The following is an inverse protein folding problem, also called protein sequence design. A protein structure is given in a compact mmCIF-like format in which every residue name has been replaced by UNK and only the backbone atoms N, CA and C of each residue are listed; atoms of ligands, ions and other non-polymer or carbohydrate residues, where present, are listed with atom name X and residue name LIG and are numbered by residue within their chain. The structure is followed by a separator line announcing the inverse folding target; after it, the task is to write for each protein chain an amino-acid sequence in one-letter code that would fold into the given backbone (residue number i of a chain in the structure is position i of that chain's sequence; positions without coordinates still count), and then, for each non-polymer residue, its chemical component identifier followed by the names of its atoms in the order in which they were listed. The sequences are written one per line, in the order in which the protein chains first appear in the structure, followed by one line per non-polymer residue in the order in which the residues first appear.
data_IF_581975949056
#
_entry.id   IF_581975949056
#
_cell.length_a   1.000
_cell.length_b   1.000
_cell.length_c   1.000
_cell.angle_alpha   90.00
_cell.angle_beta   90.00
_cell.angle_gamma   90.00
#
_symmetry.space_group_name_H-M   'P 1'
#
loop_
_entity.id
_entity.type
_entity.pdbx_description
1 polymer ?
#
# COMPACT_ATOMS: atom_id res chain seq x y z
N UNK A 1 -21.44 1.33 -3.08
CA UNK A 1 -20.50 2.21 -3.86
C UNK A 1 -19.37 1.11 -4.03
N UNK A 2 -18.97 -0.13 -3.78
CA UNK A 2 -18.07 -1.26 -3.62
C UNK A 2 -18.82 -1.61 -4.96
N UNK A 3 -19.51 -2.79 -4.42
CA UNK A 3 -20.77 -3.65 -4.99
C UNK A 3 -20.47 -3.70 -6.13
N UNK A 4 -21.58 -2.17 -6.71
CA UNK A 4 -21.52 -2.15 -8.29
C UNK A 4 -20.39 -2.42 -8.85
N UNK A 5 -19.61 -1.65 -8.57
CA UNK A 5 -17.76 -1.99 -9.52
C UNK A 5 -17.07 -3.03 -9.47
N UNK A 6 -17.37 -4.08 -8.69
CA UNK A 6 -16.98 -5.08 -8.75
C UNK A 6 -18.00 -5.83 -10.07
N UNK A 7 -19.32 -5.82 -10.02
CA UNK A 7 -20.29 -5.96 -10.83
C UNK A 7 -20.20 -5.63 -11.99
N UNK A 8 -19.85 -4.39 -12.49
CA UNK A 8 -19.96 -3.70 -13.68
C UNK A 8 -18.72 -4.25 -14.28
N UNK A 9 -17.00 -4.56 -13.20
CA UNK A 9 -15.86 -5.01 -13.96
C UNK A 9 -15.63 -6.60 -14.01
N UNK A 10 -16.89 -6.96 -13.43
CA UNK A 10 -17.19 -8.58 -13.53
C UNK A 10 -15.43 -9.30 -12.50
N UNK A 11 -15.42 -8.03 -11.52
CA UNK A 11 -14.49 -8.91 -10.51
C UNK A 11 -14.54 -9.62 -9.56
N UNK A 12 -13.62 -10.59 -9.02
CA UNK A 12 -14.23 -11.27 -7.74
C UNK A 12 -14.37 -9.88 -6.58
N UNK A 13 -15.06 -10.84 -5.87
CA UNK A 13 -15.39 -10.65 -4.44
C UNK A 13 -13.89 -10.85 -3.59
N UNK A 14 -13.34 -10.03 -2.69
CA UNK A 14 -12.23 -10.01 -2.41
C UNK A 14 -12.64 -10.86 -1.14
N UNK A 15 -11.27 -11.43 -1.01
CA UNK A 15 -11.03 -13.17 0.27
C UNK A 15 -11.82 -12.51 1.63
N UNK A 16 -11.17 -11.16 2.12
CA UNK A 16 -10.85 -10.67 3.03
C UNK A 16 -11.03 -8.81 3.03
N UNK A 17 -12.03 -8.55 3.91
CA UNK A 17 -12.48 -7.55 4.39
C UNK A 17 -12.33 -7.11 5.45
N UNK A 18 -11.80 -5.65 5.80
CA UNK A 18 -11.34 -4.84 7.12
C UNK A 18 -13.07 -3.90 7.45
N UNK A 19 -13.52 -4.48 7.78
CA UNK A 19 -15.20 -3.54 8.63
C UNK A 19 -14.76 -2.16 9.68
N UNK A 20 -14.04 -2.43 10.34
CA UNK A 20 -13.82 -1.68 11.24
C UNK A 20 -12.90 -0.29 11.13
N UNK A 21 -12.52 0.09 9.85
CA UNK A 21 -11.90 1.06 9.10
C UNK A 21 -12.74 2.34 8.63
N UNK A 22 -13.98 1.84 8.19
CA UNK A 22 -15.13 2.95 7.61
C UNK A 22 -15.58 4.14 8.24
N UNK A 23 -15.36 3.66 9.67
CA UNK A 23 -15.95 4.66 11.18
C UNK A 23 -14.51 5.63 11.34
N UNK A 24 -13.15 5.27 10.85
CA UNK A 24 -11.94 5.76 11.33
C UNK A 24 -11.62 7.39 10.63
N UNK A 25 -11.57 8.74 11.38
CA UNK A 25 -11.55 9.90 10.96
C UNK A 25 -10.63 10.27 10.51
N UNK A 26 -9.45 9.52 11.45
CA UNK A 26 -7.83 10.11 10.87
C UNK A 26 -7.21 9.32 10.38
N UNK A 27 -6.35 9.65 9.61
CA UNK A 27 -5.00 9.17 9.26
C UNK A 27 -4.24 7.71 10.04
N UNK A 28 -4.38 8.05 11.31
CA UNK A 28 -3.04 7.26 12.28
C UNK A 28 -4.20 6.11 12.97
N UNK A 29 -5.54 6.83 12.88
CA UNK A 29 -6.40 5.77 13.65
C UNK A 29 -6.74 4.63 12.13
N UNK A 30 -7.20 5.04 10.96
CA UNK A 30 -7.12 4.06 9.73
C UNK A 30 -6.23 3.12 9.57
N UNK A 31 -4.75 3.78 9.72
CA UNK A 31 -3.45 2.85 9.28
C UNK A 31 -3.60 2.22 10.37
N UNK A 32 -3.73 2.44 12.05
CA UNK A 32 -3.78 1.74 12.65
C UNK A 32 -4.37 0.23 12.33
N UNK A 33 -5.51 0.75 12.15
CA UNK A 33 -6.59 -0.41 12.02
C UNK A 33 -6.76 -1.31 11.04
N UNK A 34 -6.00 -0.45 9.98
CA UNK A 34 -5.27 -1.46 8.45
C UNK A 34 -4.58 -2.14 8.64
N UNK A 35 -3.18 -1.64 9.66
CA UNK A 35 -1.84 -2.44 9.84
C UNK A 35 -2.47 -3.64 10.82
N UNK A 36 -3.03 -3.53 11.77
CA UNK A 36 -3.39 -4.70 12.42
C UNK A 36 -4.34 -5.58 11.92
N UNK A 37 -5.50 -5.25 11.09
CA UNK A 37 -5.93 -6.52 10.02
C UNK A 37 -5.08 -7.29 9.05
N UNK A 38 -4.79 -6.33 8.40
CA UNK A 38 -3.65 -7.14 7.28
C UNK A 38 -2.20 -7.82 8.21
N UNK A 39 -1.78 -7.64 9.13
CA UNK A 39 -0.47 -8.30 9.71
C UNK A 39 -1.47 -9.69 10.42
N UNK A 40 -2.77 -9.86 10.78
CA UNK A 40 -3.05 -11.02 10.80
C UNK A 40 -3.36 -11.93 9.95
N UNK A 41 -4.19 -10.89 8.62
CA UNK A 41 -4.27 -11.74 7.40
C UNK A 41 -3.03 -12.43 7.01
N UNK A 42 -2.02 -11.71 6.94
CA UNK A 42 -0.13 -12.08 6.85
C UNK A 42 0.02 -13.14 7.35
N UNK A 43 0.10 -13.24 8.65
CA UNK A 43 0.35 -14.13 9.61
C UNK A 43 -0.60 -15.55 8.92
N UNK A 44 -1.93 -15.65 8.91
CA UNK A 44 -2.26 -16.68 8.34
C UNK A 44 -1.97 -17.33 7.26
N UNK A 45 -2.02 -16.62 6.14
CA UNK A 45 -1.68 -16.95 4.49
C UNK A 45 -0.09 -16.63 4.34
N UNK A 46 0.71 -16.74 5.27
CA UNK A 46 2.36 -16.57 4.38
C UNK A 46 2.62 -16.85 3.30
N UNK A 47 2.60 -15.50 2.72
CA UNK A 47 2.96 -15.09 1.26
C UNK A 47 3.86 -15.55 1.13
N UNK A 48 4.91 -15.05 -0.11
CA UNK A 48 6.32 -14.98 -0.18
C UNK A 48 6.41 -13.58 -0.63
N UNK A 49 5.27 -12.79 -1.72
CA UNK A 49 5.64 -11.60 -1.92
C UNK A 49 3.90 -10.87 -1.57
N UNK A 50 4.02 -9.81 -0.87
CA UNK A 50 2.68 -8.75 -0.92
C UNK A 50 2.90 -7.85 -2.43
N UNK A 51 1.84 -7.37 -2.94
CA UNK A 51 1.81 -6.22 -3.97
C UNK A 51 1.05 -5.09 -2.65
N UNK A 52 1.44 -4.08 -3.02
CA UNK A 52 0.80 -2.54 -3.17
C UNK A 52 1.09 -1.94 -3.99
N UNK A 53 -0.52 -1.03 -4.64
CA UNK A 53 -0.60 -0.13 -5.44
C UNK A 53 -1.06 1.29 -5.20
N UNK A 54 -0.04 2.16 -5.88
CA UNK A 54 -0.31 3.59 -5.07
C UNK A 54 0.05 4.31 -3.39
N UNK A 55 -0.62 5.11 -3.03
CA UNK A 55 -0.15 5.55 -1.86
C UNK A 55 -1.28 5.58 -0.87
N UNK A 56 -2.17 5.45 -1.11
CA UNK A 56 -2.89 5.80 0.25
C UNK A 56 -2.72 4.87 1.72
N UNK A 57 -3.50 5.28 2.66
CA UNK A 57 -2.92 4.72 4.03
C UNK A 57 -3.13 2.58 3.86
N UNK A 58 -3.89 2.54 3.47
CA UNK A 58 -3.82 0.87 3.53
C UNK A 58 -3.19 0.59 2.51
N UNK A 59 -1.87 1.05 1.51
CA UNK A 59 -1.07 0.57 1.19
C UNK A 59 -0.20 0.59 1.86
N UNK A 60 0.28 2.15 2.65
CA UNK A 60 1.25 2.01 3.70
C UNK A 60 1.02 0.62 4.55
N UNK A 61 -0.11 0.71 5.20
CA UNK A 61 -0.21 -0.09 6.25
C UNK A 61 -0.05 -1.76 5.75
N UNK A 62 -0.23 -2.10 4.77
CA UNK A 62 -0.27 -3.67 3.65
C UNK A 62 1.47 -3.55 3.82
N UNK A 63 1.98 -1.92 3.29
CA UNK A 63 3.66 -2.66 2.66
C UNK A 63 4.43 -2.86 4.52
N UNK A 64 3.83 -2.10 5.53
CA UNK A 64 4.61 -1.91 6.69
C UNK A 64 4.06 -3.31 7.06
N UNK A 65 3.41 -4.29 7.53
CA UNK A 65 3.04 -5.34 7.96
C UNK A 65 3.79 -6.00 6.82
N UNK A 66 3.93 -6.18 6.21
CA UNK A 66 4.28 -7.19 5.18
C UNK A 66 6.16 -7.26 5.61
N UNK A 67 6.95 -6.22 5.28
CA UNK A 67 8.12 -5.62 5.83
C UNK A 67 8.40 -6.36 7.29
N UNK A 68 7.21 -5.97 7.92
CA UNK A 68 7.74 -6.39 9.66
C UNK A 68 7.66 -7.75 9.86
N UNK A 69 6.98 -8.73 8.96
CA UNK A 69 7.10 -10.24 9.10
C UNK A 69 8.35 -10.76 8.22
N UNK A 70 9.03 -10.14 7.54
CA UNK A 70 10.16 -10.42 6.57
C UNK A 70 9.45 -10.96 5.47
N UNK A 71 8.28 -10.68 4.95
CA UNK A 71 7.54 -10.89 3.70
C UNK A 71 8.09 -9.81 2.60
N UNK A 72 8.47 -9.93 0.95
CA UNK A 72 8.87 -9.32 0.53
C UNK A 72 7.75 -8.18 -0.40
N UNK A 73 8.00 -7.05 -0.76
CA UNK A 73 6.98 -6.34 -0.80
C UNK A 73 7.35 -6.06 -2.48
N UNK A 74 6.06 -5.66 -2.95
CA UNK A 74 6.22 -5.26 -5.09
C UNK A 74 5.40 -3.71 -4.77
N UNK A 75 6.16 -2.97 -4.77
CA UNK A 75 5.01 -1.73 -4.85
C UNK A 75 4.50 -1.18 -6.50
N UNK A 76 3.62 -1.24 -6.94
CA UNK A 76 2.91 -0.70 -8.00
C UNK A 76 2.96 0.78 -7.99
N UNK A 77 3.46 0.96 -9.22
CA UNK A 77 2.96 2.71 -9.27
C UNK A 77 4.44 3.84 -8.38
N UNK A 78 5.75 2.71 -8.07
CA UNK A 78 6.39 3.78 -7.47
C UNK A 78 7.13 4.44 -7.88
N UNK A 79 7.69 4.99 -7.23
CA UNK A 79 8.95 6.30 -7.82
C UNK A 79 8.13 8.14 -7.91
N UNK A 80 6.50 7.86 -7.82
CA UNK A 80 5.96 9.34 -7.73
C UNK A 80 6.22 10.20 -6.77
N UNK A 81 6.30 11.03 -7.15
CA UNK A 81 6.30 12.46 -6.38
C UNK A 81 5.94 13.72 -6.35
N UNK A 82 5.11 14.25 -5.81
CA UNK A 82 4.21 15.62 -5.42
C UNK A 82 5.42 16.74 -4.91
N UNK A 83 6.50 16.30 -4.10
CA UNK A 83 7.48 17.04 -3.34
C UNK A 83 6.90 18.15 -2.68
N UNK A 84 5.17 18.09 -2.61
CA UNK A 84 4.87 18.55 -1.67
C UNK A 84 4.60 18.11 -0.33
N UNK A 85 5.04 18.21 1.08
CA UNK A 85 5.09 17.18 2.52
C UNK A 85 3.73 18.04 3.04
N UNK A 86 2.81 18.69 2.52
CA UNK A 86 1.18 18.84 2.81
C UNK A 86 0.31 17.58 2.69
N UNK A 87 0.91 16.84 1.70
CA UNK A 87 0.20 16.03 0.96
C UNK A 87 0.33 14.50 1.76
N UNK A 88 -0.45 13.70 2.43
CA UNK A 88 -0.38 12.76 3.33
C UNK A 88 0.10 11.79 2.17
N UNK A 89 -0.08 11.74 1.30
CA UNK A 89 0.28 10.82 0.19
C UNK A 89 1.90 10.58 -0.21
N UNK A 90 2.25 11.65 -0.33
CA UNK A 90 3.72 11.92 -0.16
C UNK A 90 4.83 11.22 1.04
N UNK A 91 4.06 10.79 1.75
CA UNK A 91 4.52 10.56 3.26
C UNK A 91 4.66 8.92 3.06
N UNK A 92 3.35 8.56 2.53
CA UNK A 92 3.21 7.40 2.29
C UNK A 92 4.11 6.64 1.17
N UNK A 93 3.72 6.82 0.12
CA UNK A 93 4.67 6.17 -1.26
C UNK A 93 6.16 6.72 -1.05
N UNK A 94 6.70 7.69 -0.65
CA UNK A 94 7.92 7.74 -0.01
C UNK A 94 8.39 6.58 0.94
N UNK A 95 7.58 6.39 2.01
CA UNK A 95 7.68 4.91 2.99
C UNK A 95 7.48 3.70 2.02
N UNK A 96 6.91 3.13 1.47
CA UNK A 96 6.52 2.34 0.64
C UNK A 96 7.56 2.12 -0.07
N UNK A 97 8.04 2.87 -1.12
CA UNK A 97 8.88 2.80 -1.64
C UNK A 97 10.63 2.49 -1.45
N UNK A 98 10.88 3.09 -0.27
CA UNK A 98 12.14 2.87 0.94
C UNK A 98 12.03 1.29 1.20
N UNK A 99 10.85 0.71 1.85
CA UNK A 99 10.76 -0.89 1.90
C UNK A 99 10.09 -1.68 1.13
N UNK A 100 10.42 -1.78 -0.04
CA UNK A 100 10.47 -2.61 -0.46
C UNK A 100 11.10 -3.35 -1.79
N UNK A 101 11.22 -4.73 -1.95
CA UNK A 101 11.59 -5.36 -2.59
C UNK A 101 11.90 -5.64 -4.36
N UNK A 102 10.99 -4.57 -4.62
CA UNK A 102 10.49 -4.59 -6.47
C UNK A 102 9.77 -2.91 -6.67
N UNK A 103 10.37 -2.58 -7.08
CA UNK A 103 9.24 -1.06 -7.03
C UNK A 103 9.22 -0.67 -9.13
N UNK A 104 7.79 -1.19 -9.41
CA UNK A 104 7.38 -1.13 -10.49
C UNK A 104 6.81 0.14 -10.96
N UNK A 105 7.62 0.99 -11.44
CA UNK A 105 7.57 2.36 -11.90
C UNK A 105 7.07 2.41 -13.69
N UNK A 106 5.79 3.78 -13.75
CA UNK A 106 4.80 3.43 -14.89
C UNK A 106 5.74 4.61 -15.93
N UNK A 107 7.03 4.96 -15.56
CA UNK A 107 7.81 6.23 -16.21
C UNK A 107 8.59 6.34 -16.02
N UNK A 108 9.61 6.79 -16.98
CA UNK A 108 11.16 7.15 -16.64
C UNK A 108 11.28 8.14 -15.49
N UNK A 109 10.14 9.05 -15.41
CA UNK A 109 10.45 10.40 -13.85
C UNK A 109 10.37 10.02 -12.88
N UNK A 110 9.57 8.96 -13.00
CA UNK A 110 9.63 7.88 -11.71
C UNK A 110 10.55 7.29 -11.29
N UNK A 111 11.45 6.42 -12.10
CA UNK A 111 12.49 5.08 -12.11
C UNK A 111 13.79 6.46 -11.28
N UNK A 112 13.78 8.11 -12.19
CA UNK A 112 14.75 8.86 -11.68
C UNK A 112 14.39 9.82 -10.53
N UNK A 113 13.49 9.21 -9.49
CA UNK A 113 12.99 9.84 -8.15
C UNK A 113 13.81 8.71 -7.54
N UNK A 114 13.41 7.49 -7.94
CA UNK A 114 14.16 6.97 -6.93
C UNK A 114 15.39 6.59 -6.41
N UNK A 115 15.67 6.28 -8.01
CA UNK A 115 17.51 7.03 -8.35
C UNK A 115 18.21 7.64 -7.49
N UNK A 116 17.28 8.82 -7.47
CA UNK A 116 18.13 9.75 -7.05
C UNK A 116 17.77 9.59 -5.72
N UNK A 117 16.86 9.14 -4.64
CA UNK A 117 16.64 8.47 -2.86
C UNK A 117 17.47 6.96 -2.88
N UNK A 118 18.35 6.94 -3.52
CA UNK A 118 19.17 5.66 -3.39
C UNK A 118 17.81 4.56 -3.19
N UNK A 119 16.80 4.29 -3.56
CA UNK A 119 15.86 3.14 -4.00
C UNK A 119 16.00 2.33 -5.30
#
# INVERSE_FOLDING_TARGET
MDKKFFEDLNLPEPEYKLNDVKNCKFHGEQTARMLEGIEKILFKEKPKIVLVGGDANCNLAGALAARKLHIKVGHVEAGERSYDWRMPEEHNRRMIDHISEYSFVTNEKSKQNLLKENV
#
